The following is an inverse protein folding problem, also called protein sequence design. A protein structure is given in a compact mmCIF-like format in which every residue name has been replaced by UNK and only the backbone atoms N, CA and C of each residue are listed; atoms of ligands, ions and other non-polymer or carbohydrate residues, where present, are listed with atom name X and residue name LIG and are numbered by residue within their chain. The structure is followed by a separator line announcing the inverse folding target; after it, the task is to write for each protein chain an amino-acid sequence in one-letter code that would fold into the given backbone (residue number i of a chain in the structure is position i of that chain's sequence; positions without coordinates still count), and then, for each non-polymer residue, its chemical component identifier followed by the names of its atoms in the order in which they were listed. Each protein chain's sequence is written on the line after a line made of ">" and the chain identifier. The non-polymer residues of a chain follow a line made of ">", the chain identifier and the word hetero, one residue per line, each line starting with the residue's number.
data_IF_158101862025
#
_entry.id   IF_158101862025
#
_cell.length_a   1.000
_cell.length_b   1.000
_cell.length_c   1.000
_cell.angle_alpha   90.00
_cell.angle_beta   90.00
_cell.angle_gamma   90.00
#
_symmetry.space_group_name_H-M   'P 1'
#
loop_
_entity.id
_entity.type
_entity.pdbx_description
1 polymer ?
#
# COMPACT_ATOMS: atom_id res chain seq x y z
N UNK A 1 -25.10 22.50 46.74
CA UNK A 1 -23.75 22.80 47.02
C UNK A 1 -24.33 23.98 47.34
N UNK A 2 -23.66 24.19 48.85
CA UNK A 2 -23.56 25.10 49.94
C UNK A 2 -23.11 26.33 49.38
N UNK A 3 -24.07 27.30 48.82
CA UNK A 3 -23.32 28.65 48.44
C UNK A 3 -22.70 28.66 49.87
N UNK A 4 -20.79 29.14 50.21
CA UNK A 4 -20.68 29.50 51.05
C UNK A 4 -20.61 31.07 51.01
N UNK A 5 -21.59 31.70 51.85
CA UNK A 5 -21.61 33.34 51.82
C UNK A 5 -20.11 33.79 51.60
N UNK A 6 -20.51 34.50 50.82
CA UNK A 6 -19.22 35.86 50.50
C UNK A 6 -19.50 36.43 51.39
N UNK A 7 -18.15 36.11 52.48
CA UNK A 7 -17.87 37.36 53.44
C UNK A 7 -16.83 37.89 52.76
N UNK A 8 -17.67 39.31 52.45
CA UNK A 8 -16.92 40.51 51.61
C UNK A 8 -15.41 40.81 52.76
N UNK A 9 -14.63 40.21 52.34
CA UNK A 9 -13.38 41.43 53.91
C UNK A 9 -13.15 42.52 52.51
N UNK A 10 -13.70 43.52 53.37
CA UNK A 10 -13.20 44.53 53.25
C UNK A 10 -11.33 44.74 53.57
N UNK A 11 -10.89 45.01 52.27
CA UNK A 11 -10.03 45.27 52.64
C UNK A 11 -9.08 46.44 52.92
N UNK A 12 -8.81 46.94 53.94
CA UNK A 12 -8.06 47.62 54.21
C UNK A 12 -6.99 48.36 53.66
N UNK A 13 -6.66 49.92 52.97
CA UNK A 13 -5.89 50.33 51.96
C UNK A 13 -4.51 50.70 53.09
N UNK A 14 -3.71 50.30 52.51
CA UNK A 14 -2.06 49.52 53.57
C UNK A 14 -1.01 50.82 52.55
N UNK A 15 -0.93 51.93 52.88
CA UNK A 15 0.08 52.81 52.19
C UNK A 15 1.15 53.26 53.21
N UNK A 16 2.24 53.07 52.37
CA UNK A 16 3.89 53.00 53.07
C UNK A 16 3.75 54.23 53.07
N UNK A 17 4.79 55.40 53.78
CA UNK A 17 5.32 56.27 53.62
C UNK A 17 6.52 56.61 54.02
N UNK A 18 7.45 57.04 52.68
CA UNK A 18 8.45 56.62 53.37
C UNK A 18 8.97 58.46 53.64
N UNK A 19 10.31 58.23 54.17
CA UNK A 19 10.76 59.62 54.51
C UNK A 19 11.92 59.67 54.42
N UNK A 20 12.96 60.34 53.43
CA UNK A 20 14.27 60.30 53.21
C UNK A 20 15.05 61.70 53.88
N UNK A 21 15.82 62.01 54.88
CA UNK A 21 16.68 62.91 55.51
C UNK A 21 17.74 63.08 54.25
N UNK A 22 18.20 63.91 53.65
CA UNK A 22 19.24 63.78 52.79
C UNK A 22 21.03 63.90 53.54
N UNK A 23 21.15 62.28 52.91
CA UNK A 23 22.52 62.02 53.50
C UNK A 23 23.57 62.62 52.76
N UNK A 24 24.71 63.52 53.49
CA UNK A 24 25.63 64.27 53.03
C UNK A 24 26.96 63.25 53.37
N UNK A 25 27.70 63.29 52.27
CA UNK A 25 28.84 62.67 52.39
C UNK A 25 30.14 63.58 52.45
N UNK A 26 30.75 63.92 52.56
CA UNK A 26 32.21 65.35 53.07
C UNK A 26 33.42 64.39 52.60
N UNK A 27 34.40 64.82 52.34
CA UNK A 27 35.63 64.54 52.51
C UNK A 27 36.57 65.71 52.39
N UNK A 28 37.89 65.37 52.93
CA UNK A 28 39.18 66.67 52.51
C UNK A 28 39.51 66.48 51.56
N UNK A 29 38.85 66.23 49.78
CA UNK A 29 39.45 65.88 48.98
C UNK A 29 40.92 67.20 48.56
N UNK A 30 40.50 68.84 49.17
CA UNK A 30 41.76 69.42 48.80
C UNK A 30 42.92 68.97 49.92
N UNK A 31 42.74 68.74 50.79
CA UNK A 31 44.23 68.02 51.63
C UNK A 31 44.90 66.92 50.75
N UNK A 32 43.93 65.93 50.55
CA UNK A 32 44.37 64.84 49.62
C UNK A 32 45.08 65.11 48.54
N UNK A 33 44.11 65.55 47.81
CA UNK A 33 44.70 66.44 46.70
C UNK A 33 46.21 66.97 46.65
N UNK A 34 46.06 67.77 47.56
CA UNK A 34 47.26 68.26 47.97
C UNK A 34 48.76 66.98 48.62
N UNK A 35 48.27 66.24 49.40
CA UNK A 35 49.55 65.02 49.73
C UNK A 35 49.92 64.61 48.45
N UNK A 36 49.01 64.23 47.78
CA UNK A 36 49.27 63.44 46.40
C UNK A 36 49.87 64.04 45.30
N UNK A 37 49.93 65.32 45.16
CA UNK A 37 50.30 65.88 44.17
C UNK A 37 51.57 66.33 44.51
N UNK A 38 52.28 66.17 46.27
CA UNK A 38 53.83 66.59 46.73
C UNK A 38 54.43 65.11 46.49
N UNK A 39 53.63 64.15 47.02
CA UNK A 39 54.21 63.12 46.58
C UNK A 39 54.66 62.34 45.20
N UNK A 40 53.69 62.42 44.27
CA UNK A 40 53.99 62.43 42.87
C UNK A 40 55.03 63.46 42.33
N UNK A 41 55.25 64.58 43.04
CA UNK A 41 55.65 65.86 42.78
C UNK A 41 57.31 65.00 42.08
N UNK A 42 57.79 64.35 43.48
CA UNK A 42 59.10 63.47 43.50
C UNK A 42 59.52 62.78 42.48
N UNK A 43 58.31 62.29 41.59
CA UNK A 43 58.69 61.30 40.46
C UNK A 43 58.68 62.25 38.88
N UNK A 44 58.45 63.64 38.88
CA UNK A 44 58.30 64.57 38.33
C UNK A 44 60.12 64.92 37.67
N UNK A 45 60.33 64.63 36.12
CA UNK A 45 61.70 64.19 35.58
C UNK A 45 62.36 63.25 36.03
N UNK A 46 62.42 62.20 36.81
CA UNK A 46 62.92 60.91 37.55
C UNK A 46 63.41 60.09 35.79
N UNK A 47 64.86 60.19 35.84
CA UNK A 47 65.39 58.75 34.93
C UNK A 47 65.58 57.61 35.80
N UNK A 48 64.90 56.40 35.59
CA UNK A 48 65.21 55.24 35.88
C UNK A 48 66.60 54.58 34.78
N UNK A 49 67.21 54.55 35.36
CA UNK A 49 68.39 53.70 34.83
C UNK A 49 68.09 52.47 35.14
N UNK A 50 69.09 51.05 34.49
CA UNK A 50 69.24 49.64 34.73
C UNK A 50 69.41 49.26 36.16
N UNK A 51 70.89 49.84 37.08
CA UNK A 51 70.99 49.74 37.67
C UNK A 51 70.15 50.52 39.18
N UNK A 52 68.92 51.55 38.71
CA UNK A 52 68.15 51.15 39.52
C UNK A 52 66.86 50.93 39.41
N UNK A 53 66.75 49.94 38.55
CA UNK A 53 65.42 49.11 38.14
C UNK A 53 65.03 48.29 39.58
N UNK A 54 65.20 48.17 40.29
CA UNK A 54 64.79 47.38 41.84
C UNK A 54 64.28 48.05 42.53
N UNK A 55 65.02 49.49 42.76
CA UNK A 55 64.50 50.91 43.62
C UNK A 55 63.26 51.21 43.09
N UNK A 56 63.38 52.05 41.41
CA UNK A 56 62.13 51.75 40.62
C UNK A 56 60.59 51.18 40.44
N UNK A 57 61.18 49.32 40.92
CA UNK A 57 59.82 48.74 41.21
C UNK A 57 59.53 48.59 42.70
N UNK A 58 60.08 48.71 43.61
CA UNK A 58 59.73 49.22 45.04
C UNK A 58 58.97 50.35 45.07
N UNK A 59 58.86 51.65 44.22
CA UNK A 59 58.22 52.65 44.63
C UNK A 59 57.34 52.63 43.68
N UNK A 60 57.23 51.89 42.56
CA UNK A 60 55.63 51.60 42.06
C UNK A 60 55.25 50.64 43.08
N UNK A 61 55.31 49.86 43.74
CA UNK A 61 54.80 48.93 44.00
C UNK A 61 53.93 49.84 45.66
N UNK A 62 55.05 51.02 45.92
CA UNK A 62 54.34 51.71 47.38
C UNK A 62 53.31 52.75 46.75
N UNK A 63 53.27 53.08 44.99
CA UNK A 63 52.08 53.75 44.29
C UNK A 63 51.33 53.16 44.29
N UNK A 64 50.92 51.97 44.14
CA UNK A 64 50.06 51.15 43.89
C UNK A 64 49.31 50.57 45.07
N UNK A 65 49.82 50.33 46.33
CA UNK A 65 49.49 50.45 47.77
C UNK A 65 48.76 51.86 48.02
N UNK A 66 49.11 52.79 48.18
CA UNK A 66 48.68 54.32 48.30
C UNK A 66 47.37 54.03 47.25
N UNK A 67 47.48 53.76 46.05
CA UNK A 67 46.24 53.93 45.43
C UNK A 67 44.98 53.19 45.84
N UNK A 68 45.50 51.49 46.31
CA UNK A 68 44.52 50.85 46.31
C UNK A 68 43.94 50.82 47.78
N UNK A 69 44.87 51.66 48.51
CA UNK A 69 44.27 51.70 50.49
C UNK A 69 43.31 53.29 49.82
N UNK A 70 43.28 54.73 49.13
CA UNK A 70 42.05 55.46 48.76
C UNK A 70 40.67 54.76 48.08
N UNK A 71 41.69 53.75 47.14
CA UNK A 71 39.71 52.81 46.89
C UNK A 71 39.06 52.15 47.71
N UNK A 72 40.15 51.45 48.57
CA UNK A 72 39.21 50.78 49.61
C UNK A 72 38.92 51.87 50.60
N UNK A 73 39.71 52.82 51.18
CA UNK A 73 38.60 53.62 52.12
C UNK A 73 37.12 54.05 51.12
N UNK A 74 37.48 54.69 49.91
CA UNK A 74 35.75 55.02 49.05
C UNK A 74 35.00 53.64 49.23
N UNK A 75 35.35 52.45 48.61
CA UNK A 75 34.66 51.57 48.87
C UNK A 75 33.92 51.06 50.35
N UNK A 76 34.83 51.22 51.50
CA UNK A 76 34.24 51.17 53.04
C UNK A 76 33.07 52.06 53.51
N UNK A 77 33.56 53.60 52.62
CA UNK A 77 32.49 54.53 52.97
C UNK A 77 31.44 54.20 52.13
N UNK A 78 30.85 53.81 51.16
CA UNK A 78 29.58 53.46 50.14
C UNK A 78 29.30 52.86 51.08
N UNK A 79 29.95 51.28 51.14
CA UNK A 79 28.98 50.15 51.99
C UNK A 79 28.64 50.50 53.29
N UNK A 80 29.23 51.86 53.93
CA UNK A 80 28.66 51.85 55.16
C UNK A 80 27.60 53.21 54.89
N UNK A 81 27.54 53.90 54.16
CA UNK A 81 26.46 54.80 53.89
C UNK A 81 25.53 53.82 52.88
N UNK A 82 25.77 52.60 52.68
CA UNK A 82 24.65 52.11 52.02
C UNK A 82 23.81 50.72 53.14
N UNK A 83 24.85 50.95 54.25
CA UNK A 83 23.90 50.25 55.23
C UNK A 83 22.65 50.56 55.91
N UNK A 84 22.65 52.12 55.95
CA UNK A 84 20.75 52.31 56.43
C UNK A 84 20.08 51.81 55.48
N UNK A 85 20.08 51.40 54.21
CA UNK A 85 19.50 51.35 53.29
C UNK A 85 19.28 50.67 52.84
N UNK A 86 20.34 49.40 53.20
CA UNK A 86 19.95 48.12 52.96
C UNK A 86 19.40 47.38 54.19
N UNK A 87 19.28 47.72 55.42
CA UNK A 87 18.67 47.86 56.31
C UNK A 87 17.35 47.95 56.04
N UNK A 88 17.04 48.81 56.17
CA UNK A 88 15.70 49.61 55.54
C UNK A 88 14.45 48.86 54.29
N UNK A 89 15.39 48.64 52.94
CA UNK A 89 15.05 47.53 51.83
C UNK A 89 14.91 45.96 52.32
N UNK A 90 15.37 45.75 53.69
CA UNK A 90 15.48 44.28 54.62
C UNK A 90 14.05 44.42 54.98
N UNK A 91 13.70 45.25 56.11
CA UNK A 91 11.88 45.42 56.25
C UNK A 91 11.10 45.78 55.94
N UNK A 92 11.46 46.05 54.06
CA UNK A 92 10.48 46.65 53.30
C UNK A 92 9.96 45.52 52.56
N UNK A 93 11.22 44.42 52.14
CA UNK A 93 11.21 43.16 51.41
C UNK A 93 10.54 41.84 52.88
N UNK A 94 10.68 42.38 53.81
CA UNK A 94 9.91 41.47 55.22
C UNK A 94 8.30 41.93 54.86
N UNK A 95 7.78 43.60 54.76
CA UNK A 95 6.35 43.49 54.96
C UNK A 95 6.07 43.19 53.22
N UNK A 96 6.67 43.35 51.88
CA UNK A 96 6.16 42.80 51.17
C UNK A 96 5.70 41.21 51.21
N UNK A 97 6.77 40.40 51.47
CA UNK A 97 6.44 39.23 51.47
C UNK A 97 5.87 38.49 53.05
N UNK A 98 4.85 39.03 53.54
CA UNK A 98 3.74 38.96 54.22
C UNK A 98 3.09 38.67 53.72
N UNK A 99 2.87 39.23 52.18
CA UNK A 99 1.84 39.33 51.22
C UNK A 99 1.82 37.20 50.19
N UNK A 100 2.88 37.14 50.40
CA UNK A 100 3.40 36.12 49.75
C UNK A 100 2.66 34.52 50.48
N UNK A 101 2.52 34.20 51.63
CA UNK A 101 1.95 33.25 51.75
C UNK A 101 0.39 33.16 51.71
N UNK A 102 -0.55 34.29 51.84
CA UNK A 102 -1.62 34.10 52.08
C UNK A 102 -2.02 33.90 50.24
N UNK A 103 -1.17 34.67 49.21
CA UNK A 103 -1.69 35.02 48.17
C UNK A 103 -1.17 33.25 47.51
N UNK A 104 -0.02 32.42 47.69
CA UNK A 104 0.07 31.12 47.31
C UNK A 104 -1.10 30.03 47.99
N UNK A 105 -1.44 30.76 49.16
CA UNK A 105 -2.76 29.53 50.07
C UNK A 105 -3.79 29.57 48.59
N UNK A 106 -4.33 30.98 47.87
CA UNK A 106 -5.51 31.20 47.56
C UNK A 106 -5.12 31.23 46.44
N UNK A 107 -4.17 30.91 45.60
CA UNK A 107 -3.45 30.02 44.05
C UNK A 107 -3.67 28.71 44.40
N UNK A 108 -3.46 28.57 45.84
CA UNK A 108 -3.27 27.02 45.80
C UNK A 108 -4.80 26.14 45.50
N UNK A 109 -5.50 26.98 46.69
CA UNK A 109 -7.11 26.68 46.61
C UNK A 109 -7.83 26.25 45.67
N UNK A 110 -7.44 27.92 44.86
CA UNK A 110 -8.10 28.04 43.24
C UNK A 110 -7.75 27.05 42.26
N UNK A 111 -6.75 26.81 42.19
CA UNK A 111 -5.82 25.24 41.10
C UNK A 111 -6.74 23.87 41.82
N UNK A 112 -6.59 23.72 42.99
CA UNK A 112 -7.45 22.59 43.72
C UNK A 112 -8.85 22.60 43.19
N UNK A 113 -9.26 23.45 42.93
CA UNK A 113 -11.04 23.65 42.41
C UNK A 113 -11.30 23.47 41.59
N UNK A 114 -10.45 24.25 40.80
CA UNK A 114 -10.08 23.86 39.02
C UNK A 114 -9.92 22.58 38.32
N UNK A 115 -8.67 21.82 39.49
CA UNK A 115 -8.20 20.38 39.16
C UNK A 115 -9.46 19.67 39.05
N UNK A 116 -9.95 19.85 40.46
CA UNK A 116 -11.22 18.89 40.99
C UNK A 116 -12.35 19.51 40.10
N UNK A 117 -12.67 20.32 39.16
CA UNK A 117 -13.95 20.53 38.53
C UNK A 117 -13.45 19.68 37.48
N UNK A 118 -12.17 19.60 36.91
CA UNK A 118 -11.75 19.18 35.60
C UNK A 118 -12.15 17.67 35.74
N UNK A 119 -11.69 17.02 37.39
CA UNK A 119 -11.63 15.77 37.29
C UNK A 119 -12.63 15.06 37.43
N UNK A 120 -14.20 15.73 38.12
CA UNK A 120 -15.13 15.43 38.13
C UNK A 120 -16.15 15.41 36.16
N UNK A 121 -15.61 16.44 35.67
CA UNK A 121 -15.80 16.53 34.04
C UNK A 121 -15.19 14.87 33.08
N UNK A 122 -14.28 14.54 33.75
CA UNK A 122 -13.69 13.72 33.16
C UNK A 122 -15.17 12.65 33.47
N UNK A 123 -14.86 12.55 34.71
CA UNK A 123 -15.69 11.12 35.28
C UNK A 123 -17.09 11.69 34.97
N UNK A 124 -17.73 12.26 34.89
CA UNK A 124 -18.50 12.72 33.96
C UNK A 124 -18.87 12.23 31.93
N UNK A 125 -17.45 12.56 31.66
CA UNK A 125 -17.32 12.37 30.50
C UNK A 125 -17.12 10.66 30.09
N UNK A 126 -16.59 10.21 31.08
CA UNK A 126 -16.86 8.88 31.33
C UNK A 126 -18.08 7.98 31.39
N UNK A 127 -18.66 8.45 32.48
CA UNK A 127 -19.94 8.04 32.58
C UNK A 127 -21.45 8.23 31.87
N UNK A 128 -20.95 9.20 30.92
CA UNK A 128 -21.91 9.61 29.47
C UNK A 128 -21.59 8.48 28.81
N UNK A 129 -20.13 7.90 28.31
CA UNK A 129 -19.82 7.32 27.62
C UNK A 129 -20.37 5.49 27.60
N UNK A 130 -19.83 5.32 29.04
CA UNK A 130 -20.41 4.26 29.28
C UNK A 130 -22.09 3.98 28.74
N UNK A 131 -23.29 4.98 29.46
CA UNK A 131 -24.54 5.24 29.12
C UNK A 131 -24.91 5.25 27.71
N UNK A 132 -23.90 5.83 26.93
CA UNK A 132 -24.74 6.61 25.66
C UNK A 132 -24.23 5.31 24.38
N UNK A 133 -23.16 4.90 24.72
CA UNK A 133 -22.26 3.94 23.71
C UNK A 133 -22.16 2.45 23.80
N UNK A 134 -23.51 2.20 23.19
CA UNK A 134 -23.41 0.03 23.21
C UNK A 134 -21.87 -0.22 22.99
N UNK A 135 -21.62 -1.33 23.78
CA UNK A 135 -20.76 -2.37 24.06
C UNK A 135 -20.31 -2.91 22.69
N UNK A 136 -21.32 -2.62 22.15
CA UNK A 136 -20.78 -3.39 20.31
C UNK A 136 -20.15 -2.49 19.75
N UNK A 137 -19.79 -1.24 19.87
CA UNK A 137 -19.93 -0.05 19.15
C UNK A 137 -18.20 0.64 19.64
N UNK A 138 -18.10 -0.30 21.46
CA UNK A 138 -16.89 0.39 21.56
C UNK A 138 -15.31 0.41 20.76
N UNK A 139 -15.96 -1.58 20.64
CA UNK A 139 -14.07 -1.72 19.48
C UNK A 139 -14.16 -0.80 18.45
N UNK A 140 -14.82 -0.05 18.01
CA UNK A 140 -14.57 0.91 17.24
C UNK A 140 -14.56 2.18 17.61
N UNK A 141 -15.35 2.60 18.38
CA UNK A 141 -15.46 4.18 18.86
C UNK A 141 -14.92 4.14 20.10
N UNK A 142 -13.59 3.52 20.67
CA UNK A 142 -13.04 3.60 22.40
C UNK A 142 -13.02 5.23 22.56
N UNK A 143 -13.24 5.37 24.07
CA UNK A 143 -13.60 6.50 24.16
C UNK A 143 -11.93 7.47 24.08
N UNK A 144 -11.51 6.99 24.46
CA UNK A 144 -9.52 7.56 24.27
C UNK A 144 -9.67 8.31 22.91
N UNK A 145 -10.00 7.36 21.77
CA UNK A 145 -10.42 8.12 20.01
C UNK A 145 -11.55 9.42 19.86
N UNK A 146 -12.71 9.01 20.65
CA UNK A 146 -13.50 10.50 20.04
C UNK A 146 -13.83 11.19 21.32
N UNK A 147 -12.70 11.60 22.63
CA UNK A 147 -12.25 12.21 23.20
C UNK A 147 -12.43 13.46 23.09
N UNK A 148 -12.95 14.35 23.34
CA UNK A 148 -12.46 16.28 22.57
C UNK A 148 -12.33 17.00 24.29
N UNK A 149 -10.88 17.18 24.19
CA UNK A 149 -10.59 18.26 25.08
C UNK A 149 -11.46 19.25 25.39
N UNK A 150 -12.02 19.90 24.48
CA UNK A 150 -12.76 20.96 24.46
C UNK A 150 -14.00 20.43 26.01
N UNK A 151 -14.79 19.27 25.41
CA UNK A 151 -15.56 18.41 26.99
C UNK A 151 -15.16 19.24 28.71
N UNK A 152 -13.97 19.50 28.52
CA UNK A 152 -13.34 19.70 30.12
C UNK A 152 -13.76 21.10 30.33
N UNK A 153 -14.03 21.99 29.52
CA UNK A 153 -14.06 23.08 29.71
C UNK A 153 -15.43 23.42 30.67
N UNK A 154 -15.63 24.63 31.25
CA UNK A 154 -16.42 24.97 32.22
C UNK A 154 -18.02 25.31 31.56
N UNK A 155 -17.45 26.28 30.29
CA UNK A 155 -18.64 26.31 29.52
C UNK A 155 -19.74 25.34 28.50
N UNK A 156 -18.90 23.89 28.81
CA UNK A 156 -19.22 23.11 27.87
C UNK A 156 -20.40 22.81 28.79
N UNK A 157 -21.45 22.34 28.72
CA UNK A 157 -22.75 21.89 29.21
C UNK A 157 -22.92 20.27 29.16
N UNK A 158 -23.28 19.62 29.47
CA UNK A 158 -23.10 17.67 29.30
C UNK A 158 -24.53 17.69 28.26
N UNK A 159 -25.26 18.43 28.51
CA UNK A 159 -26.56 18.47 27.12
C UNK A 159 -25.48 18.10 26.16
N UNK A 160 -24.58 19.08 25.89
CA UNK A 160 -23.72 19.09 24.21
C UNK A 160 -22.63 17.93 24.53
N UNK A 161 -22.01 17.76 25.07
CA UNK A 161 -21.15 16.01 25.28
C UNK A 161 -21.91 15.28 25.17
N UNK A 162 -23.38 15.02 25.68
CA UNK A 162 -23.97 13.87 25.01
C UNK A 162 -25.00 14.07 24.04
N UNK A 163 -25.07 15.44 22.93
CA UNK A 163 -25.24 15.20 21.96
C UNK A 163 -24.11 14.90 21.22
N UNK A 164 -23.10 15.08 20.96
CA UNK A 164 -21.83 15.11 19.91
C UNK A 164 -21.22 13.40 20.41
N UNK A 165 -22.01 12.84 21.12
CA UNK A 165 -21.39 11.68 21.81
C UNK A 165 -22.92 10.77 20.74
N UNK A 166 -23.46 10.78 21.59
CA UNK A 166 -24.83 10.10 21.02
C UNK A 166 -25.00 10.47 19.18
N UNK A 167 -24.33 11.49 18.69
CA UNK A 167 -23.76 11.99 17.09
C UNK A 167 -23.00 10.74 16.88
N UNK A 168 -21.92 10.65 17.29
CA UNK A 168 -21.18 9.67 16.66
C UNK A 168 -21.18 8.12 16.66
N UNK A 169 -22.07 7.96 17.93
CA UNK A 169 -22.60 6.75 18.43
C UNK A 169 -23.58 5.89 16.74
N UNK A 170 -24.78 7.18 16.95
CA UNK A 170 -25.28 6.97 15.40
C UNK A 170 -24.94 7.19 14.16
N UNK A 171 -23.81 7.37 13.29
CA UNK A 171 -22.99 7.61 13.06
C UNK A 171 -22.09 5.87 13.05
N UNK A 172 -21.57 6.14 13.96
CA UNK A 172 -20.82 4.63 14.14
C UNK A 172 -21.89 3.35 13.31
N UNK A 173 -22.98 3.16 14.25
CA UNK A 173 -23.90 2.45 14.21
C UNK A 173 -24.66 2.20 12.33
N UNK A 174 -25.05 3.43 12.10
CA UNK A 174 -25.21 3.40 10.77
C UNK A 174 -24.53 2.92 9.41
N UNK A 175 -23.22 3.44 9.73
CA UNK A 175 -21.81 3.18 9.03
C UNK A 175 -21.92 1.61 8.80
N UNK A 176 -22.00 0.81 9.97
CA UNK A 176 -21.56 -0.54 9.95
C UNK A 176 -23.00 -1.53 9.61
N UNK A 177 -23.99 -0.53 9.73
CA UNK A 177 -25.27 -1.15 9.41
C UNK A 177 -25.11 -1.28 7.67
N UNK A 178 -24.46 -0.64 7.29
CA UNK A 178 -24.38 0.32 5.40
C UNK A 178 -23.35 -0.99 5.00
N UNK A 179 -22.53 -1.04 5.71
CA UNK A 179 -20.80 -2.35 5.54
C UNK A 179 -21.65 -3.60 5.29
N UNK A 180 -22.99 -3.91 6.32
CA UNK A 180 -23.39 -5.31 6.53
C UNK A 180 -24.33 -5.43 5.51
N UNK A 181 -25.54 -4.56 5.53
CA UNK A 181 -26.24 -4.48 4.29
C UNK A 181 -25.78 -4.92 2.56
N UNK A 182 -24.52 -4.70 2.59
CA UNK A 182 -24.26 -4.99 0.99
C UNK A 182 -23.83 -6.53 0.76
N UNK A 183 -24.10 -7.40 1.96
CA UNK A 183 -24.43 -8.78 1.85
C UNK A 183 -23.06 -9.38 0.72
N UNK A 184 -21.94 -8.70 1.04
CA UNK A 184 -20.73 -9.60 0.74
C UNK A 184 -20.17 -10.00 1.28
N UNK A 185 -18.97 -11.46 1.01
CA UNK A 185 -18.30 -12.49 1.49
C UNK A 185 -16.83 -11.80 2.63
N UNK A 186 -16.81 -10.17 1.58
CA UNK A 186 -15.50 -9.24 2.35
C UNK A 186 -16.51 -8.66 3.19
N UNK A 187 -17.59 -8.22 4.12
CA UNK A 187 -17.45 -7.92 4.95
C UNK A 187 -17.65 -7.57 6.24
N UNK A 188 -16.47 -8.58 6.34
CA UNK A 188 -15.92 -8.94 7.95
C UNK A 188 -14.27 -8.28 7.89
N UNK A 189 -14.26 -8.06 6.74
CA UNK A 189 -13.15 -7.43 5.97
C UNK A 189 -12.84 -6.07 6.01
N UNK A 190 -14.18 -5.98 5.71
CA UNK A 190 -14.62 -4.12 5.82
C UNK A 190 -14.65 -3.36 6.58
N UNK A 191 -15.59 -4.18 7.92
CA UNK A 191 -15.72 -4.00 9.42
C UNK A 191 -14.60 -3.67 10.03
N UNK A 192 -13.40 -4.53 9.49
CA UNK A 192 -12.04 -4.42 10.13
C UNK A 192 -11.34 -3.32 9.52
N UNK A 193 -11.60 -2.98 8.40
CA UNK A 193 -10.94 -1.54 7.93
C UNK A 193 -11.73 -0.50 8.41
N UNK A 194 -13.39 -0.65 8.82
CA UNK A 194 -13.61 0.81 9.10
C UNK A 194 -13.52 0.68 10.75
N UNK A 195 -12.99 -0.35 11.71
CA UNK A 195 -12.65 -0.33 13.13
C UNK A 195 -11.14 0.58 12.64
N UNK A 196 -10.22 0.00 11.88
CA UNK A 196 -9.24 1.22 11.88
C UNK A 196 -9.40 2.31 11.65
N UNK A 197 -9.86 2.48 10.63
CA UNK A 197 -9.74 3.73 10.19
C UNK A 197 -10.93 5.04 10.43
N UNK A 198 -12.10 4.68 10.80
CA UNK A 198 -13.28 5.45 11.58
C UNK A 198 -13.86 5.76 10.07
N UNK A 199 -13.84 5.30 8.95
CA UNK A 199 -14.00 5.60 7.30
C UNK A 199 -14.97 4.73 6.48
N UNK A 200 -16.02 5.18 6.44
CA UNK A 200 -17.42 4.36 5.28
C UNK A 200 -16.34 3.95 4.41
N UNK A 201 -16.00 5.30 3.48
CA UNK A 201 -15.33 5.53 2.37
C UNK A 201 -14.44 4.67 1.79
N UNK A 202 -13.69 4.18 2.49
CA UNK A 202 -12.31 3.31 2.49
C UNK A 202 -13.50 2.03 2.61
N UNK A 203 -13.90 1.61 3.96
CA UNK A 203 -14.66 0.41 3.93
C UNK A 203 -15.29 -0.29 2.82
N UNK A 204 -16.51 0.87 2.61
CA UNK A 204 -16.64 0.35 0.43
C UNK A 204 -16.16 0.12 -0.58
N UNK A 205 -14.64 1.14 -0.63
CA UNK A 205 -13.89 0.72 -1.51
C UNK A 205 -13.11 -0.55 -1.57
N UNK A 206 -12.76 -1.10 -0.50
CA UNK A 206 -12.65 -2.62 0.30
C UNK A 206 -13.37 -3.51 -0.36
N UNK A 207 -14.35 -3.22 -0.07
CA UNK A 207 -16.15 -4.38 -0.62
C UNK A 207 -16.32 -3.89 -2.24
N UNK A 208 -15.91 -2.90 -2.68
CA UNK A 208 -16.18 -3.14 -4.35
C UNK A 208 -14.78 -3.46 -5.12
N UNK A 209 -13.83 -3.11 -4.52
CA UNK A 209 -12.44 -3.95 -5.09
C UNK A 209 -12.17 -5.34 -4.75
N UNK A 210 -13.13 -6.13 -3.50
CA UNK A 210 -13.19 -7.15 -3.66
C UNK A 210 -14.22 -8.14 -4.46
N UNK A 211 -15.12 -7.55 -4.75
CA UNK A 211 -16.62 -7.81 -5.64
C UNK A 211 -16.04 -7.50 -6.66
N UNK A 212 -15.43 -6.85 -7.22
CA UNK A 212 -14.37 -6.91 -8.90
C UNK A 212 -13.70 -7.93 -8.87
N UNK A 213 -12.67 -7.96 -8.04
CA UNK A 213 -12.11 -9.47 -7.90
C UNK A 213 -12.60 -10.71 -8.26
N UNK A 214 -13.87 -10.90 -7.51
CA UNK A 214 -14.44 -12.03 -8.00
C UNK A 214 -15.09 -12.07 -8.73
N UNK A 215 -16.32 -11.13 -9.59
CA UNK A 215 -16.48 -11.07 -10.81
C UNK A 215 -15.60 -11.27 -12.00
N UNK A 216 -13.74 -10.44 -11.65
CA UNK A 216 -12.99 -10.93 -12.77
C UNK A 216 -12.88 -12.23 -12.63
N UNK A 217 -12.52 -12.93 -11.83
CA UNK A 217 -12.44 -14.20 -11.87
C UNK A 217 -13.31 -15.49 -12.32
N UNK A 218 -14.79 -15.31 -12.11
CA UNK A 218 -15.89 -15.54 -12.38
C UNK A 218 -15.85 -15.71 -13.56
N UNK A 219 -15.83 -14.25 -15.07
CA UNK A 219 -15.94 -14.40 -15.86
C UNK A 219 -14.52 -14.96 -16.68
N UNK A 220 -13.79 -15.06 -16.26
CA UNK A 220 -12.50 -15.71 -16.68
C UNK A 220 -12.74 -17.59 -16.95
N UNK A 221 -13.11 -17.65 -15.45
CA UNK A 221 -13.74 -18.83 -15.71
C UNK A 221 -14.69 -19.58 -16.13
N UNK A 222 -15.95 -18.67 -16.82
CA UNK A 222 -16.75 -19.29 -17.52
C UNK A 222 -16.57 -18.72 -18.96
N UNK A 223 -15.40 -17.91 -19.50
CA UNK A 223 -14.93 -17.76 -20.89
C UNK A 223 -13.89 -18.85 -20.81
N UNK A 224 -12.97 -19.86 -19.73
CA UNK A 224 -12.48 -20.45 -20.23
C UNK A 224 -13.28 -21.38 -20.56
N UNK A 225 -14.31 -21.84 -19.69
CA UNK A 225 -15.18 -23.07 -20.09
C UNK A 225 -15.92 -22.91 -20.98
N UNK A 226 -16.33 -21.42 -21.62
CA UNK A 226 -17.16 -21.72 -22.96
C UNK A 226 -15.99 -22.19 -24.50
N UNK A 227 -14.47 -21.19 -24.01
CA UNK A 227 -13.22 -22.09 -24.96
C UNK A 227 -13.13 -23.86 -24.99
N UNK A 228 -13.03 -23.92 -23.80
CA UNK A 228 -12.80 -25.81 -24.04
C UNK A 228 -14.49 -26.36 -24.37
N UNK A 229 -15.51 -25.76 -24.30
CA UNK A 229 -16.70 -26.79 -24.39
C UNK A 229 -16.67 -26.28 -26.41
N UNK A 230 -16.25 -25.65 -26.73
CA UNK A 230 -16.24 -25.32 -28.21
C UNK A 230 -15.23 -25.76 -28.53
N UNK A 231 -14.14 -25.95 -28.26
CA UNK A 231 -13.07 -26.32 -28.85
C UNK A 231 -13.19 -28.09 -29.05
N UNK A 232 -14.16 -28.66 -27.72
CA UNK A 232 -14.62 -30.41 -27.66
C UNK A 232 -15.37 -30.38 -28.80
N UNK A 233 -16.46 -29.48 -29.24
CA UNK A 233 -17.11 -29.49 -30.21
C UNK A 233 -16.77 -29.38 -31.32
N UNK A 234 -15.70 -28.64 -31.63
CA UNK A 234 -14.89 -28.64 -32.77
C UNK A 234 -14.32 -29.94 -33.00
N UNK A 235 -13.57 -30.70 -32.36
CA UNK A 235 -13.21 -31.81 -32.03
C UNK A 235 -13.59 -32.87 -32.24
N UNK A 236 -14.89 -33.16 -31.90
CA UNK A 236 -16.12 -33.87 -31.84
C UNK A 236 -16.79 -33.60 -33.87
N UNK A 237 -16.56 -32.78 -34.09
CA UNK A 237 -17.30 -32.29 -35.44
C UNK A 237 -15.73 -33.07 -36.64
N UNK A 238 -14.57 -32.49 -35.89
CA UNK A 238 -13.72 -32.79 -36.76
C UNK A 238 -13.47 -34.46 -36.99
N UNK A 239 -13.57 -35.06 -35.99
CA UNK A 239 -13.72 -36.49 -35.52
C UNK A 239 -15.34 -37.34 -36.18
N UNK A 240 -16.24 -36.74 -36.14
CA UNK A 240 -17.13 -37.13 -37.06
C UNK A 240 -17.12 -36.92 -38.71
N UNK A 241 -16.43 -35.57 -39.21
CA UNK A 241 -16.06 -35.49 -40.34
C UNK A 241 -15.04 -36.28 -41.17
N UNK A 242 -14.33 -36.79 -40.15
CA UNK A 242 -13.04 -38.17 -40.72
C UNK A 242 -13.85 -39.31 -40.75
N UNK A 243 -14.63 -39.59 -39.37
CA UNK A 243 -15.26 -41.10 -39.62
C UNK A 243 -16.13 -41.04 -40.83
N UNK A 244 -16.68 -40.28 -41.16
CA UNK A 244 -17.80 -40.11 -42.11
C UNK A 244 -17.13 -40.06 -43.77
N UNK A 245 -15.79 -38.96 -44.29
CA UNK A 245 -14.71 -39.51 -44.86
C UNK A 245 -14.25 -41.24 -45.21
N UNK A 246 -13.77 -41.76 -43.84
CA UNK A 246 -13.45 -42.95 -44.32
C UNK A 246 -13.95 -44.08 -44.29
N UNK A 247 -16.11 -43.59 -44.22
CA UNK A 247 -17.05 -44.40 -44.41
C UNK A 247 -17.42 -44.55 -45.56
N UNK A 248 -17.16 -42.96 -46.45
CA UNK A 248 -16.81 -42.90 -47.80
C UNK A 248 -15.94 -43.85 -48.83
N UNK A 249 -14.75 -43.04 -48.31
CA UNK A 249 -13.58 -43.96 -48.97
C UNK A 249 -13.16 -45.44 -48.62
N UNK A 250 -14.08 -46.24 -47.58
CA UNK A 250 -14.32 -48.14 -47.49
C UNK A 250 -15.22 -47.76 -48.28
N UNK A 251 -16.28 -47.63 -48.53
CA UNK A 251 -17.61 -47.75 -49.38
C UNK A 251 -17.22 -47.64 -51.19
N UNK A 252 -16.28 -46.75 -51.03
CA UNK A 252 -16.06 -46.65 -52.39
C UNK A 252 -15.00 -48.06 -52.90
N UNK A 253 -14.22 -48.35 -51.53
CA UNK A 253 -12.89 -49.43 -51.39
C UNK A 253 -13.80 -50.86 -51.91
N UNK A 254 -14.40 -50.84 -51.13
CA UNK A 254 -15.84 -52.02 -51.15
C UNK A 254 -16.54 -52.12 -52.79
N UNK A 255 -17.33 -51.25 -53.05
CA UNK A 255 -17.58 -50.83 -54.77
C UNK A 255 -16.67 -51.47 -55.76
N UNK A 256 -15.26 -50.90 -55.37
CA UNK A 256 -13.88 -51.46 -56.34
C UNK A 256 -14.04 -52.49 -56.34
N UNK A 257 -13.76 -53.39 -55.16
CA UNK A 257 -13.96 -54.36 -54.98
C UNK A 257 -14.40 -55.29 -55.52
N UNK A 258 -15.89 -55.19 -55.45
CA UNK A 258 -17.01 -55.82 -56.03
C UNK A 258 -16.99 -55.87 -57.48
N UNK A 259 -17.25 -54.58 -58.10
CA UNK A 259 -16.42 -54.21 -59.45
C UNK A 259 -15.18 -54.95 -59.32
N UNK A 260 -14.38 -55.07 -59.19
CA UNK A 260 -12.81 -56.14 -59.75
C UNK A 260 -13.47 -57.47 -59.80
N UNK A 261 -14.75 -58.02 -58.36
CA UNK A 261 -14.93 -59.61 -58.34
C UNK A 261 -15.99 -59.88 -60.07
N UNK A 262 -16.58 -58.43 -59.89
CA UNK A 262 -17.19 -58.94 -60.98
C UNK A 262 -17.05 -58.88 -62.27
N UNK A 263 -16.11 -58.08 -62.67
CA UNK A 263 -15.04 -58.02 -63.88
C UNK A 263 -14.24 -59.58 -63.84
N UNK A 264 -13.79 -59.68 -62.86
CA UNK A 264 -13.12 -61.48 -62.84
C UNK A 264 -14.41 -61.86 -63.31
N UNK A 265 -15.27 -62.41 -62.64
CA UNK A 265 -16.59 -63.20 -62.69
C UNK A 265 -17.01 -63.05 -64.22
N UNK A 266 -16.55 -61.76 -64.98
CA UNK A 266 -17.14 -61.94 -66.09
C UNK A 266 -16.37 -62.66 -67.08
N UNK A 267 -14.93 -62.08 -66.72
CA UNK A 267 -13.77 -62.78 -67.51
C UNK A 267 -13.44 -64.26 -67.09
N UNK A 268 -13.58 -64.69 -66.07
CA UNK A 268 -13.98 -66.08 -66.03
C UNK A 268 -15.10 -66.89 -66.41
N UNK A 269 -16.41 -66.25 -66.97
CA UNK A 269 -17.54 -66.53 -67.38
C UNK A 269 -16.90 -66.64 -68.92
N UNK A 270 -16.20 -65.46 -69.17
CA UNK A 270 -15.35 -65.64 -70.74
C UNK A 270 -14.85 -66.86 -71.07
N UNK A 271 -13.94 -67.43 -69.71
CA UNK A 271 -12.59 -68.14 -70.15
C UNK A 271 -13.71 -69.18 -70.39
N UNK A 272 -14.76 -69.47 -69.17
CA UNK A 272 -15.49 -71.03 -69.09
C UNK A 272 -16.49 -70.77 -70.62
N UNK A 273 -17.03 -69.83 -70.89
CA UNK A 273 -17.85 -70.09 -72.18
C UNK A 273 -16.63 -70.36 -74.01
N UNK A 274 -15.22 -69.69 -73.31
CA UNK A 274 -14.44 -69.76 -74.34
C UNK A 274 -14.00 -71.79 -74.10
N UNK A 275 -13.89 -72.29 -73.23
CA UNK A 275 -14.35 -73.45 -72.86
C UNK A 275 -14.93 -74.71 -73.51
N UNK A 276 -16.46 -73.71 -72.95
CA UNK A 276 -17.23 -74.51 -73.44
C UNK A 276 -17.97 -74.44 -75.03
N UNK A 277 -17.46 -73.06 -75.58
CA UNK A 277 -16.99 -73.60 -76.82
C UNK A 277 -16.43 -74.45 -77.21
N UNK A 278 -14.76 -74.45 -76.95
CA UNK A 278 -13.54 -75.42 -77.20
C UNK A 278 -14.74 -76.66 -77.16
N UNK A 279 -15.23 -76.81 -75.61
CA UNK A 279 -15.88 -78.52 -75.37
C UNK A 279 -16.91 -78.79 -76.58
N UNK A 280 -17.52 -77.50 -76.89
CA UNK A 280 -18.88 -78.22 -78.23
C UNK A 280 -18.16 -78.20 -79.58
N UNK A 281 -17.08 -78.08 -79.79
CA UNK A 281 -15.84 -77.71 -80.72
C UNK A 281 -15.38 -78.64 -81.17
N UNK A 282 -15.27 -79.79 -80.11
CA UNK A 282 -15.12 -81.67 -80.40
C UNK A 282 -16.16 -82.49 -80.88
N UNK A 283 -15.96 -82.55 -82.31
CA UNK A 283 -17.12 -83.72 -82.83
C UNK A 283 -17.32 -84.66 -82.62
N UNK A 284 -17.31 -85.96 -82.51
CA UNK A 284 -17.09 -87.32 -82.40
C UNK A 284 -17.40 -87.85 -84.27
N UNK A 285 -16.73 -87.21 -84.60
CA UNK A 285 -16.64 -88.23 -85.97
C UNK A 285 -16.02 -87.61 -87.46
N UNK A 286 -15.00 -88.18 -87.45
CA UNK A 286 -14.26 -88.46 -89.06
C UNK A 286 -13.79 -87.44 -89.78
N UNK A 287 -13.30 -86.53 -89.62
CA UNK A 287 -11.76 -86.65 -91.19
C UNK A 287 -10.27 -86.39 -90.27
N UNK A 288 -9.97 -87.12 -90.20
CA UNK A 288 -8.66 -87.06 -90.11
C UNK A 288 -7.67 -86.63 -91.45
N UNK A 289 -7.53 -85.31 -91.35
CA UNK A 289 -7.00 -84.81 -92.51
C UNK A 289 -5.03 -85.26 -92.61
N UNK A 290 -5.17 -86.61 -93.00
CA UNK A 290 -3.93 -87.23 -93.57
C UNK A 290 -3.09 -86.39 -94.98
N UNK A 291 -1.74 -85.68 -94.29
CA UNK A 291 -0.93 -84.69 -95.30
C UNK A 291 -0.13 -86.28 -95.71
N UNK A 292 -0.23 -85.90 -97.38
CA UNK A 292 0.58 -86.59 -98.30
C UNK A 292 1.23 -85.79 -99.17
N UNK A 293 3.42 -85.99 -99.17
CA UNK A 293 3.85 -85.44 -99.97
C UNK A 293 3.63 -86.12 -101.41
N UNK A 294 3.58 -85.62 -102.28
CA UNK A 294 3.41 -85.76 -103.57
C UNK A 294 4.87 -85.60 -104.64
N UNK A 295 5.72 -86.16 -105.04
CA UNK A 295 7.03 -85.25 -106.20
C UNK A 295 6.30 -85.62 -107.92
N UNK A 296 5.93 -84.62 -108.37
CA UNK A 296 5.20 -84.65 -109.50
C UNK A 296 6.04 -83.45 -110.49
N UNK A 297 6.44 -84.00 -111.56
CA UNK A 297 6.94 -83.48 -113.00
C UNK A 297 6.69 -82.98 -114.02
N UNK A 298 6.08 -82.05 -114.09
CA UNK A 298 5.12 -81.23 -114.91
C UNK A 298 5.58 -79.96 -115.79
N UNK A 299 5.07 -79.35 -116.89
CA UNK A 299 5.28 -78.43 -117.57
C UNK A 299 4.55 -77.15 -116.87
N UNK A 300 5.04 -76.44 -117.69
CA UNK A 300 4.50 -74.78 -116.89
C UNK A 300 2.87 -75.02 -116.98
N UNK A 301 2.55 -75.23 -118.13
CA UNK A 301 1.27 -75.48 -118.54
C UNK A 301 0.31 -76.02 -117.78
N UNK A 302 0.77 -77.56 -117.34
CA UNK A 302 0.39 -78.41 -116.86
C UNK A 302 -0.28 -78.33 -115.19
N UNK A 303 0.74 -77.59 -114.83
CA UNK A 303 1.53 -77.17 -113.14
C UNK A 303 0.48 -76.00 -112.88
N UNK A 304 -0.26 -75.29 -113.95
CA UNK A 304 -0.79 -73.99 -113.64
C UNK A 304 -2.58 -74.51 -113.81
N UNK A 305 -2.76 -75.20 -114.69
CA UNK A 305 -4.04 -75.86 -113.97
C UNK A 305 -4.03 -76.88 -113.22
N UNK A 306 -3.30 -77.38 -112.11
CA UNK A 306 -3.36 -78.44 -111.49
C UNK A 306 -3.29 -77.60 -110.24
N UNK A 307 -2.81 -76.35 -110.01
CA UNK A 307 -3.01 -75.25 -108.75
C UNK A 307 -4.50 -74.40 -109.00
N UNK A 308 -4.61 -74.37 -110.31
CA UNK A 308 -6.14 -73.53 -110.48
C UNK A 308 -7.42 -74.46 -110.25
N UNK A 309 -6.79 -76.01 -110.37
CA UNK A 309 -7.71 -77.20 -109.87
C UNK A 309 -7.91 -76.89 -108.45
N UNK A 310 -6.98 -77.51 -108.00
CA UNK A 310 -6.59 -77.30 -106.68
C UNK A 310 -7.51 -76.13 -105.56
N UNK A 311 -7.39 -75.28 -106.29
CA UNK A 311 -8.18 -74.08 -105.38
C UNK A 311 -9.61 -74.27 -106.05
N UNK A 312 -9.71 -75.02 -107.24
CA UNK A 312 -11.33 -74.76 -107.19
C UNK A 312 -12.07 -75.32 -106.71
N UNK A 313 -11.44 -76.66 -106.29
CA UNK A 313 -12.07 -77.75 -105.14
C UNK A 313 -11.65 -77.40 -103.87
N UNK A 314 -11.13 -76.69 -103.39
CA UNK A 314 -10.78 -76.22 -101.90
C UNK A 314 -9.73 -77.09 -101.54
N UNK A 315 -8.73 -77.53 -101.98
CA UNK A 315 -7.84 -78.38 -101.30
C UNK A 315 -6.99 -77.18 -101.21
N UNK A 316 -6.46 -77.20 -99.74
CA UNK A 316 -5.55 -76.18 -99.31
C UNK A 316 -4.11 -77.14 -99.70
N UNK A 317 -2.94 -76.01 -100.23
CA UNK A 317 -1.82 -76.92 -100.70
C UNK A 317 -0.71 -75.62 -100.61
N UNK A 318 0.36 -76.46 -100.11
CA UNK A 318 1.50 -75.50 -100.09
C UNK A 318 2.86 -76.04 -101.50
N UNK A 319 3.65 -75.06 -102.09
CA UNK A 319 4.92 -75.84 -103.26
C UNK A 319 5.93 -75.19 -102.30
N UNK A 320 6.53 -76.41 -101.46
CA UNK A 320 7.73 -76.63 -101.02
C UNK A 320 8.80 -76.28 -102.57
N UNK A 321 10.08 -74.95 -102.85
CA UNK A 321 10.72 -75.17 -103.42
C UNK A 321 12.19 -75.52 -102.88
#
# INVERSE_FOLDING_TARGET
>A
MRRQKERTMTMKEITAVITQEKAKISCNFEQVKQAIQETLAEYRGAVFTEDSKTYAKKHVASLRAKKKDLQDNLREAKKEYMKPWDEFEGQAKELISMYDEPIDLINGQVQAFEENRIAKKKELIHGLYEALVPEELRSYIPLDRIYNKKWENATVKEKDIRGEMSGIAAKTEKDIGTIKDTESDAVDGALSVYRVKLDLTEALSYLHNYERQKQEILAKEQERRRLEEEERIRREEREKALAEQRAIEEKEAAARREELEKEQAIEQARKEATQEFIDSLIPDSAEESELYEYRIALSADAKNKLEMYMDSIGIEWEVIS
#
